data_IF_966241404766
#
_entry.id   IF_966241404766
#
_cell.length_a   1.000
_cell.length_b   1.000
_cell.length_c   1.000
_cell.angle_alpha   90.00
_cell.angle_beta   90.00
_cell.angle_gamma   90.00
#
_symmetry.space_group_name_H-M   'P 1'
#
loop_
_entity.id
_entity.type
_entity.pdbx_description
1 polymer ?
#
# COMPACT_ATOMS: atom_id res chain seq x y z
N UNK A 1 20.11 17.74 5.59
CA UNK A 1 19.33 18.44 4.19
C UNK A 1 18.67 17.56 3.23
N UNK A 2 18.11 16.28 3.90
CA UNK A 2 17.90 15.46 2.91
C UNK A 2 16.78 14.53 3.63
N UNK A 3 16.33 14.91 5.01
CA UNK A 3 15.08 14.05 5.13
C UNK A 3 13.42 14.11 4.59
N UNK A 4 13.97 15.27 4.05
CA UNK A 4 12.85 15.97 3.64
C UNK A 4 12.21 15.14 2.26
N UNK A 5 13.22 14.28 2.13
CA UNK A 5 12.92 13.37 0.51
C UNK A 5 11.48 12.72 0.86
N UNK A 6 11.72 11.74 1.85
CA UNK A 6 10.41 10.91 2.05
C UNK A 6 9.22 11.61 2.50
N UNK A 7 9.09 12.37 3.62
CA UNK A 7 7.98 13.12 4.25
C UNK A 7 7.31 13.83 2.95
N UNK A 8 8.20 14.72 1.89
CA UNK A 8 7.41 15.33 1.00
C UNK A 8 6.10 14.43 0.00
N UNK A 9 7.53 13.47 -0.25
CA UNK A 9 6.77 11.96 -1.31
C UNK A 9 5.57 11.32 -0.78
N UNK A 10 5.66 10.89 0.66
CA UNK A 10 4.32 10.69 1.39
C UNK A 10 3.05 11.52 1.38
N UNK A 11 3.65 12.46 2.05
CA UNK A 11 2.42 13.76 1.95
C UNK A 11 1.71 13.98 0.58
N UNK A 12 2.62 14.02 -0.68
CA UNK A 12 2.10 13.65 -1.93
C UNK A 12 1.16 13.09 -2.53
N UNK A 13 1.82 11.35 -2.09
CA UNK A 13 1.02 10.79 -2.70
C UNK A 13 -0.55 10.80 -1.93
N UNK A 14 -0.68 10.86 -0.66
CA UNK A 14 -2.27 11.19 0.47
C UNK A 14 -2.60 11.98 -0.41
N UNK A 15 -2.31 13.15 -0.72
CA UNK A 15 -3.02 14.20 -1.23
C UNK A 15 -3.33 13.80 -2.72
N UNK A 16 -2.41 13.27 -3.26
CA UNK A 16 -3.07 12.72 -4.80
C UNK A 16 -3.98 11.68 -4.64
N UNK A 17 -3.86 10.85 -3.68
CA UNK A 17 -4.81 10.08 -3.69
C UNK A 17 -6.42 10.54 -3.51
N UNK A 18 -6.07 11.34 -2.29
CA UNK A 18 -7.48 12.27 -1.84
C UNK A 18 -8.07 12.79 -3.24
N UNK A 19 -7.27 13.63 -4.28
CA UNK A 19 -7.55 14.12 -5.40
C UNK A 19 -8.47 13.28 -5.98
N UNK A 20 -7.69 12.25 -6.41
CA UNK A 20 -7.80 11.06 -7.41
C UNK A 20 -8.88 10.10 -7.26
N UNK A 21 -8.98 10.05 -5.81
CA UNK A 21 -10.61 9.17 -5.43
C UNK A 21 -11.30 10.23 -5.40
N UNK A 22 -11.05 11.35 -5.44
CA UNK A 22 -12.57 12.15 -5.38
C UNK A 22 -12.87 12.74 -3.88
N UNK A 23 -12.13 12.50 -2.95
CA UNK A 23 -12.13 12.79 -1.51
C UNK A 23 -11.95 14.44 -1.61
N UNK A 24 -11.25 14.90 -2.47
CA UNK A 24 -10.88 16.03 -2.78
C UNK A 24 -11.25 16.47 -4.22
N UNK A 25 -12.61 16.68 -4.27
CA UNK A 25 -13.43 17.27 -5.95
C UNK A 25 -12.50 18.06 -6.33
N UNK A 26 -12.79 18.24 -7.59
CA UNK A 26 -12.27 19.82 -8.84
C UNK A 26 -13.11 20.80 -8.11
N UNK A 27 -12.16 21.95 -7.66
CA UNK A 27 -12.60 22.91 -6.91
C UNK A 27 -12.27 23.05 -5.61
N UNK A 28 -11.78 21.74 -5.07
CA UNK A 28 -11.63 22.07 -3.71
C UNK A 28 -10.61 23.02 -3.94
N UNK A 29 -10.38 23.80 -2.52
CA UNK A 29 -9.24 24.73 -1.99
C UNK A 29 -8.68 23.83 -0.45
N UNK A 30 -7.01 23.51 -1.29
CA UNK A 30 -6.63 22.71 -0.12
C UNK A 30 -6.35 23.53 0.87
N UNK A 31 -5.90 22.85 2.03
CA UNK A 31 -5.92 23.63 3.44
C UNK A 31 -4.65 24.82 3.37
N UNK A 32 -4.35 26.03 4.51
CA UNK A 32 -3.30 26.38 4.34
C UNK A 32 -1.78 25.78 4.30
N UNK A 33 -1.14 26.65 3.67
CA UNK A 33 0.46 26.16 4.03
C UNK A 33 0.78 25.61 5.61
N UNK A 34 -0.21 26.35 6.60
CA UNK A 34 -0.09 26.66 7.91
C UNK A 34 -0.93 25.43 8.44
N UNK A 35 -2.04 25.02 7.90
CA UNK A 35 -2.64 23.98 8.71
C UNK A 35 -2.80 22.26 7.85
N UNK A 36 -1.60 22.83 6.71
CA UNK A 36 -1.17 21.51 6.45
C UNK A 36 0.53 21.03 6.93
N UNK A 37 0.92 22.47 7.18
CA UNK A 37 2.16 21.62 8.54
C UNK A 37 1.99 21.11 9.60
N UNK A 38 0.59 21.81 9.94
CA UNK A 38 -0.33 21.18 11.28
C UNK A 38 -0.16 20.14 11.88
N UNK A 39 -1.54 19.68 10.64
CA UNK A 39 -1.47 18.53 10.21
C UNK A 39 -0.94 17.19 9.89
N UNK A 40 0.20 17.42 8.75
CA UNK A 40 1.08 16.60 8.71
C UNK A 40 2.80 16.67 9.69
N UNK A 41 2.30 17.48 10.39
CA UNK A 41 3.62 17.76 11.32
C UNK A 41 4.99 17.73 10.65
N UNK A 42 5.21 19.00 9.59
CA UNK A 42 6.11 18.99 8.78
C UNK A 42 6.48 20.10 8.10
N UNK A 43 7.98 20.75 8.48
CA UNK A 43 8.11 22.12 7.53
C UNK A 43 7.04 22.69 6.81
N UNK A 44 7.60 24.66 6.70
CA UNK A 44 6.60 25.16 5.38
C UNK A 44 7.35 24.65 4.08
N UNK A 45 8.77 24.47 4.25
CA UNK A 45 9.45 23.87 3.16
C UNK A 45 9.24 22.54 2.45
N UNK A 46 8.76 21.63 3.59
CA UNK A 46 7.89 20.34 2.71
C UNK A 46 6.83 20.26 2.22
N UNK A 47 6.10 21.40 2.77
CA UNK A 47 4.31 22.01 2.21
C UNK A 47 4.79 22.22 1.12
N UNK A 48 5.74 23.56 1.20
CA UNK A 48 5.51 24.12 -0.52
C UNK A 48 6.36 23.09 -1.26
N UNK A 49 7.02 21.96 -0.85
CA UNK A 49 8.00 20.95 -2.46
C UNK A 49 6.25 19.89 -2.49
N UNK A 50 5.51 19.32 -1.77
CA UNK A 50 4.39 18.79 -2.06
C UNK A 50 3.31 19.62 -2.96
N UNK A 51 3.26 20.74 -2.42
CA UNK A 51 2.18 21.81 -3.47
C UNK A 51 3.01 21.63 -4.93
N UNK A 52 3.92 21.61 -4.87
CA UNK A 52 4.93 22.29 -6.42
C UNK A 52 4.71 20.88 -6.87
N UNK A 53 4.81 19.61 -6.45
CA UNK A 53 4.73 18.36 -6.99
C UNK A 53 3.03 17.98 -7.93
N UNK A 54 2.50 18.46 -6.60
CA UNK A 54 1.03 18.82 -7.14
C UNK A 54 0.59 18.88 -8.05
N UNK A 55 1.29 20.72 -8.23
CA UNK A 55 1.04 21.54 -9.45
C UNK A 55 1.55 20.55 -10.51
N UNK A 56 2.62 20.54 -10.03
CA UNK A 56 3.39 19.39 -11.75
C UNK A 56 3.15 18.66 -12.30
N UNK A 57 2.15 17.48 -11.28
CA UNK A 57 1.57 16.33 -12.04
C UNK A 57 -0.10 16.81 -12.20
N UNK A 58 -0.43 18.26 -12.28
CA UNK A 58 -1.58 18.70 -13.26
C UNK A 58 -2.65 18.31 -12.35
N UNK A 59 -2.29 18.50 -11.21
CA UNK A 59 -3.76 17.69 -10.02
C UNK A 59 -4.15 18.69 -9.27
N UNK A 60 -3.40 20.25 -8.82
CA UNK A 60 -3.74 21.12 -8.60
C UNK A 60 -3.46 22.72 -9.50
N UNK A 61 -4.07 23.94 -8.84
CA UNK A 61 -3.79 25.27 -9.66
C UNK A 61 -3.11 26.29 -8.72
N UNK A 62 -1.80 26.77 -8.45
CA UNK A 62 -1.27 27.46 -7.55
C UNK A 62 -2.01 28.85 -8.01
N UNK A 63 -1.80 29.92 -7.47
CA UNK A 63 -1.88 31.10 -7.53
C UNK A 63 -1.10 32.19 -6.65
N UNK A 64 -0.34 33.09 -6.96
CA UNK A 64 0.28 33.93 -6.03
C UNK A 64 -0.68 34.47 -4.73
N UNK A 65 -0.02 34.34 -3.71
CA UNK A 65 -1.12 34.77 -2.24
C UNK A 65 -2.71 34.12 -2.03
N UNK A 66 -2.67 33.12 -3.01
CA UNK A 66 -3.99 32.49 -2.81
C UNK A 66 -4.09 30.97 -2.68
N UNK A 67 -4.69 30.53 -1.91
CA UNK A 67 -4.86 29.27 -1.60
C UNK A 67 -5.05 28.39 -2.38
N UNK A 68 -4.37 26.91 -2.87
CA UNK A 68 -4.05 26.51 -4.12
C UNK A 68 -5.60 25.76 -4.46
N UNK A 69 -6.07 25.18 -5.43
CA UNK A 69 -7.46 24.74 -6.12
C UNK A 69 -7.13 23.38 -6.65
N UNK A 70 -7.87 22.25 -6.26
CA UNK A 70 -7.78 21.15 -7.33
C UNK A 70 -8.63 21.43 -8.56
N UNK A 71 -7.39 21.08 -9.54
CA UNK A 71 -7.95 21.29 -10.83
C UNK A 71 -8.47 19.41 -11.67
N UNK A 72 -7.78 18.79 -11.22
CA UNK A 72 -7.63 17.51 -11.53
C UNK A 72 -9.61 17.30 -12.03
N UNK A 73 -9.41 17.31 -13.28
CA UNK A 73 -10.78 16.38 -13.71
C UNK A 73 -10.28 15.07 -13.77
N UNK A 74 -11.08 14.59 -12.94
CA UNK A 74 -11.68 12.94 -13.74
C UNK A 74 -11.95 12.72 -14.48
N UNK A 75 -12.58 13.79 -15.42
CA UNK A 75 -13.43 13.31 -16.92
C UNK A 75 -12.19 14.16 -17.82
N UNK A 76 -11.16 14.63 -17.44
CA UNK A 76 -9.95 14.74 -18.74
C UNK A 76 -9.32 13.96 -18.97
N UNK A 77 -9.67 12.69 -18.23
CA UNK A 77 -8.39 11.63 -19.09
C UNK A 77 -8.30 10.72 -20.52
N UNK A 78 -9.24 11.31 -21.08
CA UNK A 78 -9.71 10.39 -22.30
C UNK A 78 -8.89 10.33 -23.20
N UNK A 79 -7.73 10.84 -23.23
CA UNK A 79 -5.93 10.58 -24.42
C UNK A 79 -5.45 9.65 -24.19
N UNK A 80 -5.39 8.23 -23.12
CA UNK A 80 -5.08 7.10 -23.22
C UNK A 80 -5.90 6.35 -24.62
N UNK A 81 -4.87 6.16 -25.76
CA UNK A 81 -5.23 5.77 -26.76
C UNK A 81 -5.63 4.60 -26.88
N UNK A 82 -6.69 3.85 -27.19
CA UNK A 82 -7.28 3.30 -27.44
C UNK A 82 -6.56 2.00 -28.16
N UNK A 83 -5.50 2.66 -29.09
CA UNK A 83 -5.07 1.28 -30.00
C UNK A 83 -4.15 0.52 -28.98
N UNK A 84 -3.79 0.66 -27.72
CA UNK A 84 -3.09 -0.52 -27.05
C UNK A 84 -3.71 -1.45 -26.02
N UNK A 85 -5.29 -1.41 -25.91
CA UNK A 85 -5.43 -2.53 -25.27
C UNK A 85 -5.59 -3.79 -25.54
N UNK A 86 -5.48 -4.94 -24.76
CA UNK A 86 -5.12 -6.14 -24.76
C UNK A 86 -5.86 -7.31 -23.77
N UNK A 87 -5.92 -8.47 -24.37
CA UNK A 87 -6.28 -9.23 -23.28
C UNK A 87 -5.51 -9.15 -22.30
N UNK A 88 -6.20 -9.80 -21.01
CA UNK A 88 -4.86 -10.16 -19.86
C UNK A 88 -4.70 -11.51 -20.15
N UNK A 89 -3.57 -12.24 -19.77
CA UNK A 89 -3.00 -13.80 -19.75
C UNK A 89 -3.97 -14.08 -18.34
N UNK A 90 -4.93 -15.83 -18.66
CA UNK A 90 -5.68 -15.83 -17.88
C UNK A 90 -4.81 -16.35 -16.62
N UNK A 91 -4.00 -16.72 -16.50
CA UNK A 91 -3.32 -17.17 -15.24
C UNK A 91 -3.02 -16.39 -13.94
N UNK A 92 -2.13 -15.08 -14.76
CA UNK A 92 -2.21 -14.13 -13.99
C UNK A 92 -3.15 -13.17 -13.52
N UNK A 93 -4.36 -13.00 -14.34
CA UNK A 93 -5.22 -12.90 -14.26
C UNK A 93 -6.48 -13.54 -12.95
N UNK A 94 -6.00 -14.64 -13.11
CA UNK A 94 -6.57 -15.68 -11.81
C UNK A 94 -5.98 -15.48 -10.34
N UNK A 95 -4.75 -15.51 -10.76
CA UNK A 95 -3.59 -15.01 -9.41
C UNK A 95 -4.31 -13.80 -9.02
N UNK A 96 -4.41 -12.69 -9.53
CA UNK A 96 -4.51 -11.65 -9.41
C UNK A 96 -5.76 -11.05 -8.81
N UNK A 97 -6.86 -11.86 -9.44
CA UNK A 97 -8.40 -11.47 -8.92
C UNK A 97 -8.84 -12.29 -7.61
N UNK A 98 -8.04 -13.80 -7.48
CA UNK A 98 -8.32 -14.24 -6.57
C UNK A 98 -7.50 -13.46 -4.84
N UNK A 99 -5.90 -12.86 -5.14
CA UNK A 99 -5.62 -11.89 -3.88
C UNK A 99 -6.12 -10.77 -3.90
N UNK A 100 -6.73 -10.12 -4.84
CA UNK A 100 -7.90 -9.12 -4.50
C UNK A 100 -9.06 -9.69 -3.55
N UNK A 101 -9.70 -10.81 -3.97
CA UNK A 101 -10.55 -10.86 -3.36
C UNK A 101 -10.33 -11.09 -1.86
N UNK A 102 -9.50 -11.62 -0.83
CA UNK A 102 -8.75 -11.42 -0.01
C UNK A 102 -8.24 -10.39 0.62
N UNK A 103 -7.72 -9.47 -0.40
CA UNK A 103 -7.50 -8.22 0.29
C UNK A 103 -8.48 -6.87 0.18
N UNK A 104 -8.89 -6.92 -0.75
CA UNK A 104 -9.94 -5.35 -1.11
C UNK A 104 -11.23 -5.52 -0.03
N UNK A 105 -11.65 -6.82 -0.49
CA UNK A 105 -12.99 -6.79 0.43
C UNK A 105 -13.20 -6.14 1.69
N UNK A 106 -11.83 -6.84 2.99
CA UNK A 106 -11.59 -6.05 3.95
C UNK A 106 -11.33 -4.82 4.05
N UNK A 107 -10.57 -4.67 3.09
CA UNK A 107 -10.27 -2.81 2.91
C UNK A 107 -11.37 -2.19 2.81
N UNK A 108 -12.25 -2.21 1.72
CA UNK A 108 -13.79 -1.74 0.95
C UNK A 108 -14.69 -1.60 2.19
N UNK A 109 -14.69 -2.66 2.85
CA UNK A 109 -15.53 -2.78 4.12
C UNK A 109 -15.43 -1.95 5.19
N UNK A 110 -13.58 -1.78 5.77
CA UNK A 110 -13.47 -1.09 6.38
C UNK A 110 -13.46 0.54 6.18
N UNK A 111 -12.61 0.67 5.16
CA UNK A 111 -13.11 2.32 4.59
C UNK A 111 -14.75 2.57 4.62
N UNK A 112 -15.34 1.83 4.35
CA UNK A 112 -17.11 1.95 4.56
C UNK A 112 -17.22 2.52 5.64
N UNK A 113 -16.91 1.72 6.87
CA UNK A 113 -16.91 2.07 8.31
C UNK A 113 -16.74 3.13 8.82
N UNK A 114 -15.53 3.78 7.84
CA UNK A 114 -14.91 4.78 8.66
C UNK A 114 -15.62 5.87 7.83
N UNK A 115 -16.20 5.74 6.93
CA UNK A 115 -17.10 6.78 5.73
C UNK A 115 -18.48 7.99 7.02
N UNK A 116 -17.71 9.03 7.22
CA UNK A 116 -18.83 9.97 7.77
C UNK A 116 -19.68 10.99 6.74
N UNK A 117 -20.80 11.71 6.80
CA UNK A 117 -21.48 12.25 6.73
C UNK A 117 -21.02 13.05 4.94
N UNK A 118 -20.05 13.70 5.03
CA UNK A 118 -19.48 14.14 4.03
C UNK A 118 -18.62 13.50 3.38
N UNK A 119 -18.57 12.49 3.34
CA UNK A 119 -17.87 11.41 2.16
C UNK A 119 -19.27 10.56 1.68
N UNK A 120 -19.94 10.47 2.82
CA UNK A 120 -21.78 10.01 1.75
C UNK A 120 -22.12 11.35 0.71
N UNK A 121 -21.78 11.99 1.04
CA UNK A 121 -22.53 13.11 0.24
C UNK A 121 -21.65 13.53 -0.91
N UNK A 122 -20.04 12.93 -0.65
CA UNK A 122 -19.41 13.07 -2.02
C UNK A 122 -19.76 11.72 -2.93
N UNK A 123 -19.86 10.47 -2.35
CA UNK A 123 -19.92 9.68 -2.92
C UNK A 123 -21.25 9.70 -3.50
N UNK A 124 -22.05 10.04 -2.99
CA UNK A 124 -23.94 9.76 -3.92
C UNK A 124 -23.38 11.41 -4.89
N UNK A 125 -22.77 12.24 -4.95
CA UNK A 125 -22.75 12.93 -6.16
C UNK A 125 -22.28 12.46 -7.34
N UNK A 126 -20.73 11.77 -6.92
CA UNK A 126 -19.98 10.92 -7.91
C UNK A 126 -20.83 9.68 -8.78
N UNK A 127 -21.85 8.66 -7.51
CA UNK A 127 -22.85 8.22 -8.54
C UNK A 127 -23.69 8.65 -9.34
N UNK A 128 -24.35 9.56 -9.03
CA UNK A 128 -25.24 10.51 -9.23
C UNK A 128 -25.00 10.84 -11.10
N UNK A 129 -23.35 10.63 -11.26
CA UNK A 129 -22.66 11.67 -12.19
C UNK A 129 -22.58 10.30 -13.19
N UNK A 130 -22.69 8.82 -12.48
CA UNK A 130 -22.58 7.91 -13.07
C UNK A 130 -23.42 7.82 -15.00
N UNK A 131 -23.36 8.32 -16.53
CA UNK A 131 -23.63 7.44 -17.22
C UNK A 131 -23.91 6.41 -17.96
N UNK A 132 -25.45 5.40 -17.67
CA UNK A 132 -25.07 4.23 -17.79
C UNK A 132 -25.48 3.88 -19.30
N UNK A 133 -25.42 5.16 -20.20
CA UNK A 133 -25.11 5.17 -21.70
C UNK A 133 -23.39 5.18 -21.91
N UNK A 134 -22.57 5.08 -21.27
CA UNK A 134 -21.15 5.35 -21.72
C UNK A 134 -20.47 4.19 -21.11
N UNK A 135 -20.27 3.20 -21.02
CA UNK A 135 -19.95 2.21 -20.76
C UNK A 135 -18.72 2.42 -20.17
N UNK A 136 -17.92 2.57 -21.29
CA UNK A 136 -16.16 2.76 -20.38
C UNK A 136 -15.72 3.79 -19.60
N UNK A 137 -16.73 4.79 -19.42
CA UNK A 137 -16.94 6.24 -18.48
C UNK A 137 -17.45 5.76 -17.13
N UNK A 138 -18.50 4.66 -17.78
CA UNK A 138 -19.50 4.53 -16.51
C UNK A 138 -18.46 3.35 -15.09
N UNK A 139 -17.91 2.45 -15.69
CA UNK A 139 -17.19 1.57 -15.46
C UNK A 139 -15.65 2.26 -14.82
N UNK A 140 -14.83 3.04 -15.41
CA UNK A 140 -13.75 4.09 -15.31
C UNK A 140 -14.32 5.14 -13.91
N UNK A 141 -15.43 5.65 -13.63
CA UNK A 141 -16.13 6.13 -12.64
C UNK A 141 -16.47 5.31 -11.37
N UNK A 142 -16.76 4.26 -11.42
CA UNK A 142 -16.99 3.13 -10.65
C UNK A 142 -15.92 2.87 -9.70
N UNK A 143 -14.96 2.40 -10.49
CA UNK A 143 -13.25 2.37 -9.76
C UNK A 143 -13.09 3.41 -9.02
N UNK A 144 -13.19 4.28 -9.20
CA UNK A 144 -13.04 6.03 -8.51
C UNK A 144 -13.79 5.23 -6.73
N UNK A 145 -15.05 5.06 -6.99
CA UNK A 145 -15.85 5.38 -5.89
C UNK A 145 -15.15 3.76 -5.10
N UNK A 146 -14.84 2.71 -5.36
CA UNK A 146 -13.84 1.86 -4.99
C UNK A 146 -12.85 2.39 -4.06
N UNK A 147 -11.95 3.22 -5.04
CA UNK A 147 -10.85 3.76 -4.68
C UNK A 147 -10.96 4.45 -3.37
N UNK A 148 -11.79 5.28 -3.33
CA UNK A 148 -12.52 6.11 -2.62
C UNK A 148 -12.92 5.43 -1.46
N UNK A 149 -13.60 4.05 -0.99
CA UNK A 149 -13.08 3.41 0.20
C UNK A 149 -11.82 3.21 1.21
N UNK A 150 -11.09 2.16 -0.25
CA UNK A 150 -9.57 1.87 -0.02
C UNK A 150 -8.94 3.09 0.53
N UNK A 151 -9.15 4.32 0.28
CA UNK A 151 -8.56 5.67 0.31
C UNK A 151 -8.88 6.10 1.62
N UNK A 152 -10.04 5.89 2.10
CA UNK A 152 -10.55 6.50 3.51
C UNK A 152 -9.78 5.79 5.00
N UNK A 153 -9.05 4.14 4.60
CA UNK A 153 -8.45 3.59 5.49
C UNK A 153 -6.80 4.55 6.01
N UNK A 154 -7.01 5.78 4.90
CA UNK A 154 -5.53 6.23 5.25
C UNK A 154 -4.21 5.91 4.84
N UNK A 155 -4.27 4.13 4.70
CA UNK A 155 -3.01 3.60 4.96
C UNK A 155 -2.26 3.19 3.52
N UNK A 156 -1.10 3.97 3.59
CA UNK A 156 -0.41 4.04 2.05
C UNK A 156 -0.12 2.55 2.09
N UNK A 157 0.32 1.72 2.68
CA UNK A 157 0.90 0.57 2.41
C UNK A 157 -0.01 -0.80 1.52
N UNK A 158 -1.70 -0.32 1.85
CA UNK A 158 -2.64 -0.86 1.48
C UNK A 158 -2.88 0.04 0.05
N UNK A 159 -2.52 1.32 -0.16
CA UNK A 159 -2.88 1.91 -1.45
C UNK A 159 -1.69 1.78 -2.50
N UNK A 160 -0.39 1.46 -2.19
CA UNK A 160 0.44 0.90 -3.05
C UNK A 160 0.37 -0.21 -3.54
N UNK A 161 -0.13 -1.11 -2.60
CA UNK A 161 -0.64 -2.72 -3.00
C UNK A 161 -1.16 -2.94 -4.41
N UNK A 162 -2.29 -1.83 -4.04
CA UNK A 162 -3.53 -1.70 -4.64
C UNK A 162 -3.44 -1.44 -6.10
N UNK A 163 -3.04 -0.40 -6.04
CA UNK A 163 -1.99 0.20 -7.04
C UNK A 163 -0.92 -0.62 -7.89
N UNK A 164 -0.06 -1.24 -7.63
CA UNK A 164 0.74 -2.23 -8.21
C UNK A 164 0.05 -3.41 -8.55
N UNK A 165 -1.32 -3.54 -7.54
CA UNK A 165 -2.24 -4.87 -8.24
C UNK A 165 -2.95 -4.65 -10.12
N UNK A 166 -2.95 -3.55 -10.08
CA UNK A 166 -3.15 -2.67 -11.59
C UNK A 166 -4.71 -2.79 -11.86
N UNK A 167 -5.37 -3.12 -11.07
CA UNK A 167 -6.77 -2.90 -11.49
C UNK A 167 -7.36 -1.73 -11.76
N UNK A 168 -6.99 -0.56 -11.61
CA UNK A 168 -7.43 0.53 -12.38
C UNK A 168 -6.95 0.62 -13.23
N UNK A 169 -5.87 0.09 -14.28
CA UNK A 169 -5.88 -0.09 -15.42
C UNK A 169 -6.91 -1.09 -16.32
N UNK A 170 -7.41 -1.63 -15.61
CA UNK A 170 -8.64 -3.16 -16.23
C UNK A 170 -9.53 -2.41 -16.87
N UNK A 171 -10.07 -2.61 -18.06
CA UNK A 171 -10.89 -1.36 -18.69
C UNK A 171 -11.85 -2.89 -18.98
N UNK A 172 -13.72 -2.39 -18.80
CA UNK A 172 -14.24 -3.26 -18.74
C UNK A 172 -15.28 -3.02 -20.05
N UNK A 173 -15.45 -4.07 -21.16
CA UNK A 173 -16.38 -3.57 -22.29
C UNK A 173 -17.57 -4.65 -22.02
N UNK A 174 -18.95 -3.86 -21.90
CA UNK A 174 -20.46 -5.07 -22.04
C UNK A 174 -21.43 -3.65 -22.36
N UNK A 175 -22.24 -4.72 -23.18
CA UNK A 175 -23.59 -3.72 -24.11
C UNK A 175 -24.90 -4.00 -23.12
N UNK A 176 -24.42 -4.17 -21.93
CA UNK A 176 -26.22 -4.39 -21.21
C UNK A 176 -26.59 -2.63 -20.41
N UNK A 177 -26.66 -2.15 -20.92
CA UNK A 177 -27.27 -0.31 -20.16
C UNK A 177 -28.34 -1.13 -19.06
N UNK A 178 -29.25 -2.39 -19.19
CA UNK A 178 -29.88 -1.97 -18.10
C UNK A 178 -28.86 -2.65 -16.68
N UNK A 179 -28.09 -3.34 -17.21
CA UNK A 179 -26.78 -4.04 -15.68
C UNK A 179 -26.11 -2.76 -15.30
N UNK A 180 -26.28 -1.51 -16.10
CA UNK A 180 -25.57 0.04 -15.44
C UNK A 180 -26.28 0.56 -14.69
N UNK A 181 -27.83 0.64 -15.24
CA UNK A 181 -28.85 1.23 -14.28
C UNK A 181 -29.12 0.10 -12.87
N UNK A 182 -29.34 -0.81 -13.16
CA UNK A 182 -29.49 -1.25 -11.79
C UNK A 182 -28.43 -1.17 -10.73
N UNK A 183 -26.98 -1.51 -11.92
CA UNK A 183 -25.96 -1.14 -11.05
C UNK A 183 -25.84 0.20 -9.72
N UNK A 184 -26.24 1.57 -10.64
CA UNK A 184 -26.32 2.22 -10.29
C UNK A 184 -26.93 2.55 -9.07
N UNK A 185 -28.04 2.42 -9.52
CA UNK A 185 -29.38 2.29 -8.55
C UNK A 185 -28.98 1.72 -7.00
N UNK A 186 -28.62 0.25 -7.09
CA UNK A 186 -28.15 -0.25 -5.93
C UNK A 186 -27.15 0.19 -5.38
N UNK A 187 -26.03 1.50 -5.60
CA UNK A 187 -24.87 1.81 -5.01
C UNK A 187 -25.56 2.77 -4.65
N UNK A 188 -26.51 3.79 -5.08
CA UNK A 188 -27.10 5.17 -5.13
C UNK A 188 -28.21 4.56 -3.37
N UNK A 189 -28.81 3.52 -3.40
CA UNK A 189 -29.72 2.85 -2.29
C UNK A 189 -28.70 2.91 -1.00
N UNK A 190 -27.36 2.26 -1.55
CA UNK A 190 -26.74 1.91 -0.52
C UNK A 190 -25.82 2.95 0.09
N UNK A 191 -25.78 3.91 -0.17
CA UNK A 191 -25.07 5.20 -0.26
C UNK A 191 -25.88 6.27 0.65
N UNK A 192 -27.30 6.21 0.22
CA UNK A 192 -28.36 7.00 0.68
C UNK A 192 -28.63 6.39 2.41
N UNK A 193 -29.42 5.02 2.01
CA UNK A 193 -29.20 3.86 3.75
C UNK A 193 -27.79 4.24 4.67
N UNK A 194 -26.57 4.07 4.15
CA UNK A 194 -25.42 4.24 5.19
C UNK A 194 -25.32 5.52 5.22
N UNK A 195 -25.76 6.37 4.69
CA UNK A 195 -25.81 8.17 5.07
C UNK A 195 -26.30 8.33 6.40
N UNK A 196 -28.16 7.96 6.22
CA UNK A 196 -28.29 7.39 7.74
C UNK A 196 -28.24 6.95 9.33
N UNK A 197 -27.75 5.80 8.51
CA UNK A 197 -26.73 4.94 9.69
C UNK A 197 -25.89 4.39 9.22
N UNK A 198 -24.59 3.79 10.12
CA UNK A 198 -23.53 3.10 9.31
C UNK A 198 -24.10 1.95 9.22
N UNK A 199 -23.49 1.40 8.30
CA UNK A 199 -24.05 -0.19 7.89
C UNK A 199 -23.58 -1.08 8.73
N UNK A 200 -23.91 -2.30 8.89
CA UNK A 200 -23.70 -3.55 10.05
C UNK A 200 -22.44 -3.91 8.98
N UNK A 201 -21.24 -4.90 9.50
CA UNK A 201 -20.28 -5.28 8.54
C UNK A 201 -20.91 -6.84 7.64
N UNK A 202 -22.13 -6.90 8.01
CA UNK A 202 -22.47 -8.28 7.19
C UNK A 202 -23.79 -7.40 5.89
N UNK A 203 -24.22 -6.48 6.10
CA UNK A 203 -25.10 -5.71 5.65
C UNK A 203 -23.90 -5.02 4.56
N UNK A 204 -22.67 -4.98 4.78
CA UNK A 204 -21.72 -4.66 3.43
C UNK A 204 -21.14 -5.70 3.20
N UNK A 205 -20.73 -6.72 3.62
CA UNK A 205 -20.95 -8.21 2.85
C UNK A 205 -21.68 -8.45 1.66
N UNK A 206 -22.65 -8.70 2.44
CA UNK A 206 -23.92 -9.02 1.06
C UNK A 206 -24.34 -7.97 0.13
N UNK A 207 -24.01 -6.39 0.59
CA UNK A 207 -24.17 -5.50 -0.46
C UNK A 207 -22.35 -5.85 -1.91
N UNK A 208 -21.43 -5.92 -1.11
CA UNK A 208 -20.36 -5.97 -1.88
C UNK A 208 -20.60 -7.77 -2.75
N UNK A 209 -21.01 -8.37 -2.08
CA UNK A 209 -21.50 -9.79 -2.99
C UNK A 209 -22.44 -9.47 -4.24
N UNK A 210 -23.09 -8.72 -3.54
CA UNK A 210 -24.90 -8.60 -4.87
C UNK A 210 -24.19 -7.90 -6.02
N UNK A 211 -23.17 -6.96 -5.31
CA UNK A 211 -22.53 -5.86 -6.82
C UNK A 211 -21.46 -6.59 -7.38
N UNK A 212 -20.84 -7.12 -6.98
CA UNK A 212 -19.76 -8.61 -7.36
C UNK A 212 -20.81 -9.37 -8.38
N UNK A 213 -21.55 -9.65 -7.91
CA UNK A 213 -22.62 -10.24 -8.70
C UNK A 213 -23.08 -10.21 -9.91
N UNK A 214 -23.61 -9.13 -9.73
CA UNK A 214 -23.77 -8.25 -10.93
C UNK A 214 -23.04 -7.70 -11.99
N UNK A 215 -21.88 -7.57 -11.54
CA UNK A 215 -20.74 -7.39 -12.59
C UNK A 215 -19.63 -8.46 -13.03
N UNK A 216 -20.09 -9.13 -12.37
CA UNK A 216 -18.76 -10.20 -13.19
C UNK A 216 -19.07 -11.85 -13.32
N UNK A 217 -20.48 -12.04 -12.96
CA UNK A 217 -21.47 -13.48 -13.53
C UNK A 217 -22.02 -13.51 -14.61
N UNK A 218 -21.23 -12.60 -15.62
CA UNK A 218 -22.03 -12.42 -17.14
C UNK A 218 -21.09 -12.60 -18.20
N UNK A 219 -21.83 -13.90 -19.21
CA UNK A 219 -20.62 -13.96 -20.12
C UNK A 219 -20.44 -13.15 -20.87
N UNK A 220 -21.49 -11.90 -21.03
CA UNK A 220 -20.69 -11.11 -22.16
C UNK A 220 -19.99 -9.81 -21.60
N UNK A 221 -19.27 -10.28 -20.34
CA UNK A 221 -18.51 -8.80 -19.45
C UNK A 221 -16.92 -9.60 -20.19
N UNK A 222 -16.41 -8.52 -20.88
CA UNK A 222 -14.82 -8.59 -21.85
C UNK A 222 -14.34 -7.49 -20.54
N UNK A 223 -12.79 -7.86 -20.53
CA UNK A 223 -12.14 -7.09 -19.69
C UNK A 223 -10.53 -6.93 -20.52
N UNK A 224 -10.46 -5.73 -20.59
CA UNK A 224 -8.81 -5.36 -21.54
C UNK A 224 -7.76 -4.81 -20.45
N UNK A 225 -6.75 -4.78 -20.63
CA UNK A 225 -5.98 -4.21 -20.17
C UNK A 225 -4.42 -3.82 -20.68
N UNK A 226 -4.12 -2.44 -20.51
CA UNK A 226 -2.80 -1.64 -21.12
C UNK A 226 -1.45 -2.71 -21.68
N UNK A 227 -0.84 -2.90 -22.57
CA UNK A 227 0.07 -3.65 -22.59
C UNK A 227 1.27 -3.90 -21.91
N UNK A 228 1.66 -2.58 -20.87
CA UNK A 228 2.13 -2.80 -19.79
C UNK A 228 1.50 -3.13 -18.27
N UNK A 229 0.58 -3.58 -18.32
CA UNK A 229 -0.20 -3.77 -16.79
C UNK A 229 0.23 -5.30 -16.64
N UNK A 230 0.27 -5.14 -15.08
CA UNK A 230 0.57 -6.23 -14.24
C UNK A 230 0.07 -7.69 -14.56
N UNK A 231 -1.09 -7.68 -15.50
CA UNK A 231 -2.38 -8.76 -15.62
C UNK A 231 -1.45 -8.92 -17.01
N UNK A 232 0.12 -8.66 -17.59
CA UNK A 232 0.79 -9.45 -19.03
C UNK A 232 1.78 -9.78 -18.96
N UNK A 233 2.52 -9.42 -17.99
CA UNK A 233 3.57 -9.49 -17.51
C UNK A 233 4.21 -10.81 -17.18
N UNK A 234 2.98 -11.96 -16.72
CA UNK A 234 3.29 -13.41 -16.15
C UNK A 234 4.09 -12.78 -14.33
N UNK A 235 3.77 -14.24 -13.84
CA UNK A 235 3.89 -14.26 -12.64
C UNK A 235 5.35 -13.74 -12.23
N UNK A 236 6.64 -13.84 -12.61
CA UNK A 236 7.62 -13.16 -12.19
C UNK A 236 7.91 -11.56 -12.57
N UNK A 237 6.78 -10.93 -13.56
CA UNK A 237 6.77 -9.83 -13.69
C UNK A 237 5.82 -8.84 -13.00
N UNK A 238 5.04 -9.55 -11.57
CA UNK A 238 4.35 -9.53 -10.97
C UNK A 238 5.16 -9.10 -9.95
N UNK A 239 5.56 -9.77 -9.29
CA UNK A 239 7.34 -10.01 -8.11
C UNK A 239 7.88 -8.79 -8.68
N UNK A 240 8.22 -8.38 -9.97
CA UNK A 240 8.82 -6.83 -9.82
C UNK A 240 8.31 -5.87 -9.83
N UNK A 241 6.90 -5.72 -10.08
CA UNK A 241 6.12 -4.81 -9.86
C UNK A 241 5.31 -4.28 -8.64
N UNK A 242 5.62 -5.51 -7.99
CA UNK A 242 5.26 -5.44 -6.21
C UNK A 242 6.64 -4.90 -5.49
N UNK A 243 7.71 -5.91 -6.09
CA UNK A 243 9.00 -5.02 -4.94
C UNK A 243 9.09 -3.23 -5.66
N UNK A 244 9.15 -3.09 -6.98
CA UNK A 244 8.89 -1.75 -7.17
C UNK A 244 7.93 -1.09 -6.20
N UNK A 245 6.53 -1.34 -5.95
CA UNK A 245 5.85 -1.06 -5.01
C UNK A 245 6.23 -0.62 -3.66
N UNK A 246 6.87 -1.79 -3.18
CA UNK A 246 8.19 -1.33 -1.93
C UNK A 246 9.06 -1.20 -1.98
N UNK A 247 9.93 -0.59 -2.95
CA UNK A 247 10.77 0.47 -3.40
C UNK A 247 10.79 1.49 -3.24
N UNK A 248 9.88 2.35 -3.82
CA UNK A 248 9.15 3.53 -3.70
C UNK A 248 9.18 3.73 -1.61
N UNK A 249 8.14 2.90 -0.98
CA UNK A 249 8.26 2.90 0.53
C UNK A 249 9.44 2.79 1.20
N UNK A 250 10.27 2.22 1.00
CA UNK A 250 11.85 2.13 1.73
C UNK A 250 12.45 3.02 1.33
N UNK A 251 13.57 3.49 2.31
CA UNK A 251 14.63 4.54 1.72
C UNK A 251 15.73 3.57 2.70
N UNK A 252 16.73 2.96 1.32
CA UNK A 252 18.03 2.36 1.39
C UNK A 252 18.36 1.88 3.03
N UNK A 253 18.79 2.86 3.63
CA UNK A 253 19.27 3.40 5.25
C UNK A 253 18.68 2.61 6.05
N UNK A 254 17.30 2.78 5.99
CA UNK A 254 15.94 2.42 7.21
C UNK A 254 15.76 0.99 6.98
N UNK A 255 15.76 0.43 5.64
CA UNK A 255 15.78 -1.26 5.53
C UNK A 255 17.32 -1.66 5.91
N UNK A 256 18.00 -1.75 5.40
CA UNK A 256 19.47 -2.04 6.05
C UNK A 256 19.61 -1.67 7.72
N UNK A 257 19.18 -0.86 8.23
CA UNK A 257 19.27 -0.50 10.01
C UNK A 257 18.13 -1.44 10.73
N UNK A 258 16.76 -1.58 9.41
CA UNK A 258 15.63 -2.78 10.24
C UNK A 258 16.52 -4.31 9.92
N UNK A 259 16.96 -4.55 8.61
CA UNK A 259 17.57 -5.75 8.64
C UNK A 259 18.76 -6.05 10.04
N UNK A 260 19.20 -5.43 10.26
CA UNK A 260 20.59 -5.65 11.53
C UNK A 260 20.08 -5.17 12.34
N UNK A 261 18.96 -4.71 12.88
CA UNK A 261 17.95 -4.89 14.48
C UNK A 261 17.14 -5.89 14.58
N UNK A 262 16.75 -6.69 13.36
CA UNK A 262 16.37 -7.67 13.33
C UNK A 262 17.33 -9.29 13.31
N UNK A 263 18.65 -8.70 13.24
CA UNK A 263 19.51 -9.92 13.96
C UNK A 263 20.03 -10.27 12.21
N UNK A 264 18.91 -9.81 11.22
CA UNK A 264 19.50 -10.93 10.02
C UNK A 264 20.37 -10.51 9.38
N UNK A 265 21.23 -9.07 9.40
CA UNK A 265 23.07 -8.71 9.48
C UNK A 265 23.02 -8.72 10.95
N UNK A 266 24.43 -9.63 11.24
CA UNK A 266 25.35 -9.47 12.46
C UNK A 266 26.53 -8.75 12.18
N UNK A 267 26.71 -7.82 13.71
CA UNK A 267 28.65 -7.51 13.96
C UNK A 267 29.09 -8.21 13.13
N UNK A 268 29.62 -7.77 12.56
CA UNK A 268 30.86 -8.35 10.70
C UNK A 268 30.40 -8.39 10.03
N UNK A 269 29.15 -9.02 9.72
CA UNK A 269 28.48 -9.30 8.85
C UNK A 269 28.51 -8.53 7.10
N UNK A 270 28.78 -8.93 5.74
CA UNK A 270 29.06 -8.45 4.80
C UNK A 270 27.72 -7.76 4.19
N UNK A 271 27.30 -6.65 4.22
CA UNK A 271 26.25 -6.32 3.38
C UNK A 271 26.40 -6.14 2.19
N UNK A 272 25.22 -6.16 1.10
CA UNK A 272 25.09 -6.09 -0.59
C UNK A 272 25.94 -4.41 -0.97
N UNK A 273 26.62 -4.93 -1.75
CA UNK A 273 27.41 -3.86 -2.59
C UNK A 273 26.65 -2.74 -3.04
N UNK A 274 27.27 -1.35 -3.45
CA UNK A 274 26.31 -0.56 -4.20
C UNK A 274 25.47 -0.91 -5.37
N UNK A 275 25.98 -1.86 -6.25
CA UNK A 275 25.34 -2.40 -7.47
C UNK A 275 24.51 -3.24 -6.93
N UNK A 276 24.48 -4.01 -6.08
CA UNK A 276 23.39 -4.89 -5.45
C UNK A 276 22.59 -4.19 -4.79
N UNK A 277 22.64 -3.22 -4.02
CA UNK A 277 22.08 -2.51 -3.86
C UNK A 277 20.98 -1.43 -4.64
N UNK A 278 21.64 -1.53 -5.67
CA UNK A 278 21.10 -0.66 -6.82
C UNK A 278 19.65 -2.16 -6.94
N UNK A 279 20.33 -2.57 -7.69
CA UNK A 279 19.73 -4.07 -8.01
C UNK A 279 18.40 -4.01 -7.28
N UNK A 280 18.52 -4.64 -6.16
CA UNK A 280 17.57 -4.37 -5.20
C UNK A 280 16.42 -3.75 -4.17
N UNK A 281 16.97 -2.69 -4.78
CA UNK A 281 16.36 -1.11 -4.39
C UNK A 281 15.38 -0.40 -5.31
N UNK A 282 15.60 -0.82 -6.62
CA UNK A 282 15.66 0.04 -7.93
C UNK A 282 15.94 1.68 -8.22
N UNK A 283 17.35 1.74 -7.13
CA UNK A 283 17.61 2.96 -6.78
C UNK A 283 18.75 3.50 -7.32
N UNK A 284 18.99 4.81 -7.70
CA UNK A 284 20.38 5.27 -8.11
C UNK A 284 21.57 5.08 -7.42
N UNK A 285 22.76 4.61 -7.58
CA UNK A 285 24.29 4.52 -7.07
C UNK A 285 24.13 5.65 -5.69
N UNK A 286 23.96 7.10 -6.41
CA UNK A 286 24.08 8.02 -5.87
C UNK A 286 23.24 7.67 -4.28
N UNK A 287 22.41 7.32 -4.48
CA UNK A 287 21.08 6.87 -3.96
C UNK A 287 21.60 5.97 -2.67
N UNK A 288 22.02 5.09 -3.18
CA UNK A 288 22.81 3.88 -2.35
C UNK A 288 23.99 4.33 -1.38
N UNK A 289 25.18 5.49 -2.19
CA UNK A 289 25.94 5.84 -1.73
C UNK A 289 25.93 6.64 -0.23
N UNK A 290 24.71 7.55 -0.63
CA UNK A 290 24.47 7.97 0.89
C UNK A 290 23.34 7.36 1.42
N UNK A 291 22.84 6.41 1.58
CA UNK A 291 22.70 5.46 2.43
C UNK A 291 23.37 5.02 3.12
N UNK A 292 23.88 4.33 2.35
CA UNK A 292 26.02 3.80 3.02
C UNK A 292 26.69 4.70 3.68
N UNK A 293 26.47 6.22 3.44
CA UNK A 293 27.30 7.15 4.52
C UNK A 293 26.53 7.67 5.55
N UNK A 294 25.41 7.55 5.50
CA UNK A 294 24.15 8.04 6.66
C UNK A 294 24.40 6.52 7.60
N UNK A 295 24.21 5.40 7.47
CA UNK A 295 24.84 4.11 7.98
C UNK A 295 25.75 4.62 8.75
N UNK A 296 27.12 4.55 8.01
CA UNK A 296 28.36 4.81 8.04
C UNK A 296 28.76 6.31 9.61
N UNK A 297 27.71 7.28 9.10
CA UNK A 297 28.09 8.55 9.78
C UNK A 297 27.02 7.81 11.70
N UNK A 298 26.56 7.34 11.36
CA UNK A 298 26.00 6.63 12.91
C UNK A 298 26.42 5.24 13.55
N UNK A 299 27.87 5.40 12.86
CA UNK A 299 28.95 4.03 13.32
C UNK A 299 27.85 2.71 12.95
N UNK A 300 26.45 2.48 12.24
CA UNK A 300 26.61 1.03 12.02
C UNK A 300 27.26 0.34 10.81
N UNK A 301 27.60 0.82 10.31
CA UNK A 301 28.64 0.34 9.01
C UNK A 301 29.74 0.46 8.86
N UNK A 302 30.46 0.23 8.15
CA UNK A 302 31.78 0.32 7.98
C UNK A 302 32.39 -0.01 6.39
N UNK A 303 32.64 0.90 5.58
CA UNK A 303 32.84 0.63 4.32
C UNK A 303 34.33 1.14 4.30
N UNK A 304 35.29 0.18 3.41
CA UNK A 304 36.88 0.17 3.44
C UNK A 304 36.62 0.06 1.14
N UNK A 305 37.32 0.96 1.13
CA UNK A 305 37.42 0.84 -0.49
C UNK A 305 38.40 -0.04 -0.84
N UNK A 306 37.20 -1.43 -2.01
CA UNK A 306 38.26 -2.38 -1.66
C UNK A 306 37.34 -3.85 -1.68
N UNK A 307 37.44 -3.37 0.06
CA UNK A 307 36.92 -4.30 1.06
C UNK A 307 35.00 -5.00 1.36
N UNK A 308 34.63 -3.86 1.00
CA UNK A 308 32.92 -3.63 0.90
C UNK A 308 32.38 -2.96 2.25
N UNK A 309 31.34 -3.12 2.02
CA UNK A 309 30.25 -2.53 3.59
C UNK A 309 30.34 -3.58 4.45
N UNK A 310 30.38 -3.42 5.77
CA UNK A 310 30.32 -4.36 6.41
C UNK A 310 29.55 -3.78 7.63
N UNK A 311 28.66 -4.59 8.62
CA UNK A 311 28.19 -4.12 10.00
C UNK A 311 29.48 -4.53 10.68
N UNK A 312 29.05 -2.89 11.56
CA UNK A 312 30.11 -2.16 12.75
C UNK A 312 30.39 -3.47 13.44
N UNK A 313 31.51 -3.53 14.15
CA UNK A 313 31.70 -4.82 15.15
C UNK A 313 31.71 -4.25 16.52
N UNK A 314 31.32 -2.59 16.74
CA UNK A 314 31.64 -2.00 17.61
C UNK A 314 30.11 -1.71 18.45
N UNK A 315 29.40 -3.27 19.31
CA UNK A 315 28.11 -3.16 19.72
C UNK A 315 27.74 -1.64 20.40
N UNK A 316 28.42 -0.85 21.33
CA UNK A 316 28.57 -0.03 22.05
C UNK A 316 28.32 1.14 21.47
N UNK A 317 28.78 1.28 20.12
CA UNK A 317 28.57 2.14 18.95
C UNK A 317 26.87 2.04 18.96
N UNK A 318 26.51 0.75 18.14
CA UNK A 318 25.28 0.45 18.18
C UNK A 318 24.24 0.93 19.01
N UNK A 319 24.44 0.75 20.20
CA UNK A 319 23.66 1.40 21.19
C UNK A 319 23.66 2.78 21.81
N UNK A 320 24.53 3.41 20.82
CA UNK A 320 24.50 4.70 20.85
C UNK A 320 24.02 5.77 20.27
N UNK A 321 23.48 4.74 18.95
CA UNK A 321 22.70 5.82 17.90
C UNK A 321 21.64 6.39 18.58
N UNK A 322 21.92 8.26 17.67
CA UNK A 322 20.87 8.68 18.18
C UNK A 322 20.09 8.47 16.58
N UNK A 323 19.12 8.05 16.56
CA UNK A 323 18.10 7.79 15.40
C UNK A 323 17.49 8.99 15.29
N UNK A 324 17.12 9.87 14.32
CA UNK A 324 16.36 11.13 14.42
C UNK A 324 14.93 10.27 14.30
N UNK A 325 14.01 11.20 15.28
CA UNK A 325 13.01 11.35 15.72
C UNK A 325 11.66 10.83 14.60
N UNK A 326 12.05 11.55 13.43
CA UNK A 326 11.33 11.81 12.17
C UNK A 326 11.68 10.66 11.39
N UNK A 327 12.84 9.86 11.26
CA UNK A 327 13.02 8.62 11.22
C UNK A 327 12.05 7.29 11.85
N UNK A 328 11.98 7.03 13.05
CA UNK A 328 11.46 6.37 13.84
C UNK A 328 9.69 6.30 13.68
N UNK A 329 9.24 7.55 13.34
CA UNK A 329 8.14 8.02 13.29
C UNK A 329 7.64 7.44 11.83
N UNK A 330 8.49 7.37 11.18
CA UNK A 330 8.35 6.65 9.80
C UNK A 330 7.88 5.43 9.55
N UNK A 331 9.10 4.62 10.40
CA UNK A 331 9.11 3.56 10.75
C UNK A 331 7.83 3.10 11.71
N UNK A 332 7.90 3.66 12.59
CA UNK A 332 6.29 3.53 13.49
C UNK A 332 4.99 3.33 12.75
N UNK A 333 5.00 4.21 11.81
CA UNK A 333 3.68 4.53 10.70
C UNK A 333 3.58 3.10 9.71
N UNK A 334 4.77 2.77 8.77
CA UNK A 334 4.72 1.28 8.17
C UNK A 334 4.22 0.78 9.18
N UNK A 335 5.28 0.11 10.75
CA UNK A 335 4.58 -0.83 10.83
C UNK A 335 2.89 -0.53 11.93
N UNK A 336 2.02 0.06 11.95
CA UNK A 336 1.33 0.43 12.41
C UNK A 336 0.13 0.24 10.97
N UNK A 337 0.68 0.45 9.48
CA UNK A 337 0.28 0.04 8.50
C UNK A 337 -0.03 -1.15 8.02
N UNK A 338 1.07 -2.10 8.71
CA UNK A 338 1.63 -3.54 8.08
C UNK A 338 0.24 -3.98 9.37
N UNK A 339 0.40 -3.64 10.44
CA UNK A 339 -0.80 -4.22 11.47
C UNK A 339 -2.01 -4.19 11.09
N UNK A 340 -2.64 -2.91 10.72
CA UNK A 340 -3.86 -2.99 10.36
C UNK A 340 -4.29 -3.49 8.96
N UNK A 341 -3.48 -3.80 8.37
CA UNK A 341 -3.35 -4.76 6.53
C UNK A 341 -3.35 -5.98 7.24
N UNK A 342 -2.41 -6.54 8.44
CA UNK A 342 -2.75 -7.87 9.07
C UNK A 342 -4.00 -8.38 9.44
N UNK A 343 -4.32 -6.95 10.51
CA UNK A 343 -5.64 -7.23 11.11
C UNK A 343 -6.85 -7.27 10.27
N UNK A 344 -7.15 -6.56 9.14
CA UNK A 344 -8.16 -6.74 8.25
C UNK A 344 -7.80 -8.21 7.34
N UNK A 345 -6.82 -8.74 7.02
CA UNK A 345 -6.75 -9.57 6.02
C UNK A 345 -6.30 -11.05 5.97
N UNK A 346 -5.79 -11.43 7.33
CA UNK A 346 -5.43 -12.75 8.04
C UNK A 346 -5.96 -13.75 8.39
N UNK A 347 -7.31 -13.08 8.49
CA UNK A 347 -8.32 -14.05 8.45
C UNK A 347 -8.86 -15.08 7.33
N UNK A 348 -9.06 -13.99 6.32
CA UNK A 348 -9.26 -14.66 5.17
C UNK A 348 -8.39 -15.39 4.25
N UNK A 349 -6.82 -14.80 5.18
CA UNK A 349 -5.43 -15.92 4.44
C UNK A 349 -5.20 -16.53 4.81
N UNK A 350 -5.46 -16.88 6.15
CA UNK A 350 -5.44 -18.31 7.00
C UNK A 350 -6.73 -19.31 7.02
N UNK A 351 -7.60 -19.04 6.34
CA UNK A 351 -8.82 -19.90 5.77
C UNK A 351 -8.54 -20.27 4.70
N UNK A 352 -8.04 -19.30 3.76
CA UNK A 352 -7.70 -19.90 2.45
C UNK A 352 -6.16 -20.74 2.01
N UNK A 353 -5.47 -20.85 2.87
CA UNK A 353 -4.09 -21.22 3.49
C UNK A 353 -4.53 -22.82 3.83
N UNK A 354 -5.40 -22.87 4.61
CA UNK A 354 -5.92 -23.93 5.73
C UNK A 354 -6.63 -25.09 4.94
N UNK A 355 -7.40 -24.81 3.61
CA UNK A 355 -8.24 -25.41 3.07
C UNK A 355 -6.89 -25.86 1.80
N UNK A 356 -5.60 -25.55 2.16
CA UNK A 356 -4.78 -25.85 0.40
C UNK A 356 -4.04 -26.60 1.37
N UNK A 357 -3.22 -26.50 2.37
CA UNK A 357 -2.39 -27.37 3.18
C UNK A 357 -2.38 -28.36 4.13
N UNK A 358 -1.46 -29.66 3.98
CA UNK A 358 -1.68 -30.41 4.27
C UNK A 358 -1.29 -30.86 5.78
N UNK A 359 -1.92 -32.02 6.29
CA UNK A 359 -1.70 -32.37 7.47
C UNK A 359 -0.51 -32.00 8.29
N UNK A 360 0.58 -32.68 7.55
CA UNK A 360 1.85 -32.85 7.76
C UNK A 360 2.62 -31.39 8.01
N UNK A 361 2.18 -30.35 7.38
CA UNK A 361 2.68 -29.02 7.42
C UNK A 361 1.69 -28.14 8.70
N UNK A 362 0.63 -28.86 9.02
CA UNK A 362 0.03 -28.30 10.11
C UNK A 362 0.81 -28.79 11.40
N UNK A 363 0.95 -29.77 11.30
CA UNK A 363 1.59 -30.72 12.20
C UNK A 363 3.32 -29.84 12.51
N UNK A 364 3.91 -29.55 11.58
CA UNK A 364 5.02 -29.08 11.18
C UNK A 364 4.92 -27.87 12.48
N UNK A 365 4.05 -26.77 11.95
CA UNK A 365 3.11 -25.30 12.69
C UNK A 365 3.14 -25.38 14.41
N UNK A 366 2.43 -26.54 14.65
CA UNK A 366 1.66 -27.37 16.08
C UNK A 366 3.37 -27.02 16.80
N UNK A 367 4.23 -28.27 15.97
CA UNK A 367 5.54 -28.43 16.43
C UNK A 367 6.40 -27.28 16.99
N UNK A 368 6.34 -26.47 16.27
CA UNK A 368 7.38 -24.98 15.98
C UNK A 368 5.97 -23.94 17.24
N UNK A 369 5.36 -23.93 17.57
CA UNK A 369 4.33 -23.41 18.31
C UNK A 369 4.43 -23.66 19.80
N UNK A 370 4.79 -25.08 19.82
CA UNK A 370 5.13 -25.99 21.19
C UNK A 370 6.29 -25.43 21.95
N UNK A 371 7.48 -25.60 20.71
CA UNK A 371 8.68 -25.49 20.99
C UNK A 371 9.14 -23.79 21.86
N UNK A 372 8.52 -23.06 21.04
CA UNK A 372 7.85 -21.35 21.59
C UNK A 372 7.57 -21.03 22.56
N UNK A 373 6.55 -22.95 23.13
CA UNK A 373 6.12 -22.60 24.28
C UNK A 373 6.97 -22.58 25.51
N UNK A 374 7.52 -23.73 25.05
CA UNK A 374 8.08 -24.50 25.87
C UNK A 374 9.70 -23.74 26.82
N UNK A 375 9.87 -23.18 25.24
CA UNK A 375 11.05 -21.76 25.47
C UNK A 375 10.24 -20.41 27.07
N UNK A 376 9.27 -20.50 27.10
CA UNK A 376 8.80 -19.65 28.08
C UNK A 376 8.37 -18.12 27.46
N UNK A 377 7.80 -18.34 26.55
CA UNK A 377 7.87 -16.65 25.69
C UNK A 377 6.75 -17.44 24.27
N UNK A 378 5.95 -17.65 24.84
CA UNK A 378 5.35 -18.31 23.27
C UNK A 378 4.97 -17.08 22.57
N UNK A 379 4.04 -15.53 23.42
CA UNK A 379 3.84 -14.22 23.16
C UNK A 379 4.69 -13.90 21.93
N UNK A 380 5.51 -13.63 22.13
CA UNK A 380 6.23 -12.60 21.42
C UNK A 380 7.07 -13.71 20.16
N UNK A 381 7.36 -15.14 20.07
CA UNK A 381 7.93 -15.84 18.27
C UNK A 381 6.53 -16.14 17.81
N UNK A 382 5.03 -16.45 18.22
CA UNK A 382 3.85 -16.89 17.92
C UNK A 382 3.47 -16.26 16.48
N UNK A 383 3.34 -15.04 16.71
CA UNK A 383 3.01 -14.18 15.31
C UNK A 383 3.84 -14.09 13.94
N UNK A 384 5.01 -14.47 14.71
CA UNK A 384 5.98 -14.06 13.76
C UNK A 384 5.55 -15.66 12.56
N UNK A 385 5.99 -16.87 13.72
CA UNK A 385 5.66 -18.49 13.26
C UNK A 385 4.63 -18.66 12.07
N UNK A 386 3.52 -17.71 13.15
CA UNK A 386 2.04 -18.15 12.36
C UNK A 386 2.20 -17.48 10.78
N UNK A 387 2.64 -16.40 10.44
CA UNK A 387 2.50 -14.80 9.77
C UNK A 387 3.79 -15.83 8.37
N UNK A 388 4.56 -16.27 9.06
CA UNK A 388 5.49 -17.48 8.27
C UNK A 388 5.31 -18.79 7.55
N UNK A 389 4.47 -19.59 8.34
CA UNK A 389 3.68 -20.44 7.94
C UNK A 389 2.73 -20.10 7.15
N UNK A 390 1.77 -18.74 7.14
CA UNK A 390 1.05 -18.93 6.17
C UNK A 390 1.49 -18.16 4.91
N UNK A 391 2.34 -16.95 4.91
CA UNK A 391 3.32 -16.83 3.98
C UNK A 391 4.13 -17.97 2.86
N UNK A 392 4.62 -19.04 3.33
CA UNK A 392 4.84 -20.09 3.03
C UNK A 392 4.13 -21.00 2.28
N UNK A 393 2.66 -21.23 2.94
CA UNK A 393 2.24 -21.24 2.38
C UNK A 393 0.83 -21.14 1.46
N UNK A 394 0.79 -19.91 1.18
CA UNK A 394 0.00 -19.06 0.22
C UNK A 394 0.07 -19.19 -1.41
N UNK A 395 -0.82 -20.23 -2.17
CA UNK A 395 -0.70 -20.57 -3.22
C UNK A 395 -0.62 -19.68 -4.41
N UNK A 396 -1.26 -18.33 -4.14
CA UNK A 396 -1.09 -17.72 -5.11
C UNK A 396 -0.06 -16.53 -4.94
N UNK A 397 0.56 -16.60 -6.02
CA UNK A 397 2.15 -15.81 -6.12
C UNK A 397 1.82 -14.24 -5.81
N UNK A 398 0.77 -13.35 -6.49
CA UNK A 398 0.54 -12.35 -5.57
C UNK A 398 0.37 -12.07 -4.20
N UNK A 399 -0.40 -12.98 -3.93
CA UNK A 399 -0.17 -13.18 -2.28
C UNK A 399 0.77 -13.14 -1.06
N UNK A 400 1.57 -14.03 -1.62
CA UNK A 400 2.61 -14.86 -1.15
C UNK A 400 3.75 -13.65 -1.40
N UNK A 401 4.04 -12.36 -2.15
CA UNK A 401 4.86 -11.44 -2.84
C UNK A 401 4.21 -10.44 -1.14
N UNK A 402 3.17 -9.93 -1.23
CA UNK A 402 2.40 -9.16 -0.32
C UNK A 402 2.78 -9.58 1.04
N UNK A 403 2.44 -10.47 1.06
CA UNK A 403 2.47 -10.84 2.40
C UNK A 403 4.04 -11.23 2.80
N UNK A 404 5.10 -11.18 1.93
CA UNK A 404 6.67 -11.40 2.37
C UNK A 404 6.63 -10.46 2.59
N UNK A 405 6.04 -9.39 2.28
CA UNK A 405 6.64 -7.71 2.17
C UNK A 405 5.59 -7.76 4.14
N UNK A 406 4.76 -7.59 4.14
CA UNK A 406 3.94 -7.63 5.18
C UNK A 406 4.74 -8.54 6.61
N UNK A 407 5.26 -9.39 6.49
CA UNK A 407 6.23 -10.28 7.27
C UNK A 407 7.21 -9.69 7.59
N UNK A 408 8.06 -8.97 6.66
CA UNK A 408 8.98 -8.05 6.92
C UNK A 408 9.16 -6.78 7.34
N UNK A 409 8.22 -6.24 6.97
CA UNK A 409 7.75 -5.30 7.68
C UNK A 409 7.39 -4.82 9.37
N UNK A 410 6.73 -6.19 9.39
CA UNK A 410 6.02 -6.63 10.95
C UNK A 410 7.44 -6.68 11.67
N UNK A 411 8.13 -8.18 11.32
CA UNK A 411 9.60 -8.07 12.07
C UNK A 411 10.49 -6.62 12.38
N UNK A 412 10.95 -5.93 11.19
CA UNK A 412 11.59 -4.69 11.60
C UNK A 412 10.93 -3.81 12.64
N UNK A 413 9.71 -4.10 12.67
CA UNK A 413 8.93 -2.77 13.45
C UNK A 413 8.42 -2.96 14.88
N UNK A 414 8.40 -4.74 14.78
CA UNK A 414 8.74 -5.35 16.32
C UNK A 414 9.83 -4.60 16.95
N UNK A 415 10.73 -4.62 16.53
CA UNK A 415 12.54 -4.70 17.33
C UNK A 415 12.64 -2.88 17.14
N UNK A 416 12.06 -1.79 16.73
CA UNK A 416 11.55 -0.94 17.07
C UNK A 416 11.79 -0.05 18.83
N UNK A 417 11.27 -0.48 19.52
CA UNK A 417 11.11 -0.22 20.97
C UNK A 417 12.65 -0.71 21.41
N UNK A 418 13.44 -1.80 21.18
CA UNK A 418 14.89 -2.02 21.37
C UNK A 418 16.04 -1.03 21.01
N UNK A 419 15.60 -0.09 19.65
CA UNK A 419 16.61 0.93 19.05
C UNK A 419 16.13 1.85 20.02
N UNK A 420 14.78 2.31 20.06
CA UNK A 420 14.32 3.44 20.77
C UNK A 420 15.27 3.54 22.66
N UNK A 421 15.03 2.21 23.31
CA UNK A 421 15.68 2.67 23.88
C UNK A 421 17.12 2.02 24.99
N UNK A 422 17.75 1.40 23.40
CA UNK A 422 19.15 1.52 23.74
C UNK A 422 19.86 3.05 23.85
N UNK A 423 18.90 4.04 23.54
CA UNK A 423 19.51 5.10 23.54
C UNK A 423 19.44 5.88 24.80
N UNK A 424 18.64 5.60 25.82
CA UNK A 424 17.78 6.22 27.01
C UNK A 424 18.62 5.76 28.00
N UNK A 425 19.51 4.47 27.76
CA UNK A 425 20.55 4.35 28.87
C UNK A 425 22.30 5.22 28.70
N UNK A 426 21.83 5.89 29.22
CA UNK A 426 23.33 6.69 29.43
C UNK A 426 22.93 7.71 30.68
#
# INVERSE_FOLDING_TARGET
MKYDTYQYDRIFEILKHKIESGRMPKGTVLPSFVDLCREYKVSNKTIRRVVAMLADAGLIKTKERQLSVVIYDQHNGDNDSVDDLQEPDGLVMTDILKTAEILYYPFICHGISLCGKNDWDILERITRQLDPKLPTLFWKKTKLIWRFFIARCENELSLHIIDALGFLGVEYRENNIGSRITYQRTLLDFIQKSRIEVPASETIKEFLAYIHFITISREDFQCYVPADSPFRVGVQGLNQWMKTAEERYSSVYLDILGLIAIGYYQPGDRLPSHAQMQKMYGVSVNTTTQAVHCLQKWGVVEATRGRGIFVSRNIKALNSISVDPQLIASHIRRYLDCLELISLTVEGVACHVAAHVSSEHIQELIQRLDEAKISGNLYQPAPVILLEFLTEHIPYESLKTIYTIILKNYRIGRKIPKLINSGNRS
#
